data_IF_533331158819
#
_entry.id   IF_533331158819
#
_cell.length_a   1.000
_cell.length_b   1.000
_cell.length_c   1.000
_cell.angle_alpha   90.00
_cell.angle_beta   90.00
_cell.angle_gamma   90.00
#
_symmetry.space_group_name_H-M   'P 1'
#
loop_
_entity.id
_entity.type
_entity.pdbx_description
1 polymer ?
#
# COMPACT_ATOMS: atom_id res chain seq x y z
N UNK A 1 -25.61 19.78 -22.65
CA UNK A 1 -25.37 18.93 -23.49
C UNK A 1 -26.13 18.14 -23.95
N UNK A 2 -25.73 18.15 -25.35
CA UNK A 2 -26.39 17.44 -26.72
C UNK A 2 -27.15 15.76 -26.75
N UNK A 3 -27.56 15.93 -26.08
CA UNK A 3 -28.59 14.39 -25.89
C UNK A 3 -28.23 13.72 -26.55
N UNK A 4 -28.37 13.52 -27.98
CA UNK A 4 -28.20 13.08 -29.82
C UNK A 4 -26.72 12.84 -29.73
N UNK A 5 -25.71 12.97 -28.95
CA UNK A 5 -24.77 12.32 -29.31
C UNK A 5 -24.35 11.02 -28.12
N UNK A 6 -25.27 11.10 -27.36
CA UNK A 6 -25.31 9.73 -26.03
C UNK A 6 -25.23 8.27 -26.37
N UNK A 7 -25.46 7.62 -27.82
CA UNK A 7 -25.35 6.63 -28.44
C UNK A 7 -23.83 6.43 -29.19
N UNK A 8 -23.44 7.86 -29.37
CA UNK A 8 -22.02 7.79 -29.59
C UNK A 8 -21.11 7.32 -28.95
N UNK A 9 -21.32 8.02 -27.95
CA UNK A 9 -20.64 8.23 -26.45
C UNK A 9 -20.80 6.82 -25.23
N UNK A 10 -21.53 6.39 -25.55
CA UNK A 10 -21.93 5.18 -24.94
C UNK A 10 -21.49 4.31 -26.00
N UNK A 11 -21.33 4.16 -27.37
CA UNK A 11 -20.46 3.26 -27.46
C UNK A 11 -18.94 3.16 -27.31
N UNK A 12 -18.66 4.55 -27.39
CA UNK A 12 -17.13 5.29 -27.31
C UNK A 12 -16.63 4.30 -25.81
N UNK A 13 -17.59 4.43 -24.89
CA UNK A 13 -17.35 4.37 -23.97
C UNK A 13 -17.54 2.81 -23.10
N UNK A 14 -18.45 2.00 -24.27
CA UNK A 14 -18.44 0.62 -24.16
C UNK A 14 -17.08 -0.28 -24.80
N UNK A 15 -16.47 0.37 -25.78
CA UNK A 15 -15.45 0.15 -27.01
C UNK A 15 -13.83 0.22 -25.88
N UNK A 16 -13.94 1.48 -25.18
CA UNK A 16 -12.74 1.63 -24.24
C UNK A 16 -12.80 0.98 -23.19
N UNK A 17 -13.97 0.75 -22.88
CA UNK A 17 -14.02 -0.63 -21.95
C UNK A 17 -13.49 -1.81 -21.84
N UNK A 18 -13.74 -1.96 -23.09
CA UNK A 18 -13.58 -3.96 -24.07
C UNK A 18 -11.91 -3.35 -24.61
N UNK A 19 -11.34 -3.03 -24.62
CA UNK A 19 -10.09 -2.56 -25.47
C UNK A 19 -8.86 -1.84 -24.66
N UNK A 20 -9.18 -1.19 -23.36
CA UNK A 20 -8.49 -1.17 -22.39
C UNK A 20 -7.52 -2.24 -21.72
N UNK A 21 -6.38 -2.17 -21.76
CA UNK A 21 -5.77 -3.24 -21.15
C UNK A 21 -5.28 -3.14 -19.65
N UNK A 22 -5.57 -3.87 -19.19
CA UNK A 22 -5.83 -3.89 -17.55
C UNK A 22 -4.11 -4.69 -17.31
N UNK A 23 -3.63 -3.27 -16.66
CA UNK A 23 -2.40 -4.43 -16.14
C UNK A 23 -2.58 -5.25 -15.08
N UNK A 24 -1.69 -6.60 -14.81
CA UNK A 24 -1.90 -7.31 -13.73
C UNK A 24 -1.36 -6.29 -12.45
N UNK A 25 -2.33 -7.15 -11.18
CA UNK A 25 -1.53 -7.00 -10.11
C UNK A 25 -0.02 -7.30 -9.55
N UNK A 26 0.86 -6.76 -9.05
CA UNK A 26 1.92 -7.40 -8.66
C UNK A 26 2.04 -8.79 -8.70
N UNK A 27 3.07 -9.68 -8.67
CA UNK A 27 3.00 -10.88 -8.16
C UNK A 27 3.86 -11.08 -7.20
N UNK A 28 4.02 -11.94 -6.41
CA UNK A 28 5.27 -12.55 -5.43
C UNK A 28 4.51 -11.64 -3.96
N UNK A 29 5.00 -12.09 -3.31
CA UNK A 29 4.97 -12.03 -1.62
C UNK A 29 4.48 -10.17 -1.27
N UNK A 30 3.36 -10.19 -0.44
CA UNK A 30 2.93 -9.08 -0.50
C UNK A 30 3.37 -8.61 1.11
N UNK A 31 4.37 -8.98 1.46
CA UNK A 31 5.27 -8.97 2.80
C UNK A 31 6.86 -9.35 2.60
N UNK A 32 7.58 -8.48 3.13
CA UNK A 32 8.95 -8.26 3.55
C UNK A 32 9.56 -7.52 4.52
N UNK A 33 11.47 -7.89 4.27
CA UNK A 33 12.10 -6.95 5.00
C UNK A 33 12.98 -6.47 4.47
N UNK A 34 13.21 -5.19 4.77
CA UNK A 34 14.11 -4.71 3.94
C UNK A 34 15.26 -4.16 5.12
N UNK A 35 16.56 -4.16 4.72
CA UNK A 35 17.53 -4.08 5.64
C UNK A 35 17.95 -2.29 5.87
N UNK A 36 18.80 -1.43 6.36
CA UNK A 36 19.32 -0.24 6.17
C UNK A 36 20.70 -0.64 5.06
N UNK A 37 21.27 0.14 4.52
CA UNK A 37 22.24 0.09 3.71
C UNK A 37 23.60 -0.54 4.38
N UNK A 38 24.37 -0.98 3.80
CA UNK A 38 25.60 -1.09 4.77
C UNK A 38 26.41 0.47 4.91
N UNK A 39 26.71 0.77 5.96
CA UNK A 39 27.79 1.70 5.13
C UNK A 39 29.25 1.05 5.36
N UNK A 40 30.18 1.23 3.84
CA UNK A 40 31.08 0.55 3.95
C UNK A 40 32.12 0.68 5.53
N UNK A 41 32.43 -0.52 6.20
CA UNK A 41 33.60 -0.38 7.12
C UNK A 41 34.47 0.43 6.32
N UNK A 42 35.75 1.12 7.35
CA UNK A 42 36.93 1.53 7.19
C UNK A 42 37.77 0.54 6.19
N UNK A 43 38.17 0.96 5.35
CA UNK A 43 38.64 -0.51 4.34
C UNK A 43 38.38 -1.22 3.67
N UNK A 44 37.11 -1.32 3.02
CA UNK A 44 36.42 -1.96 2.12
C UNK A 44 36.14 -1.04 0.88
N UNK A 45 36.70 -1.88 -0.39
CA UNK A 45 36.70 -1.21 -1.46
C UNK A 45 34.96 -0.61 -2.02
N UNK A 46 34.65 0.52 -2.70
CA UNK A 46 33.90 0.76 -2.90
C UNK A 46 33.22 0.21 -4.27
N UNK A 47 32.04 -0.92 -3.71
CA UNK A 47 31.59 -1.72 -5.09
C UNK A 47 30.68 -2.56 -4.59
N UNK A 48 30.78 -3.14 -3.74
CA UNK A 48 30.20 -4.48 -2.80
C UNK A 48 28.40 -3.42 -2.76
N UNK A 49 27.57 -3.92 -4.54
CA UNK A 49 26.37 -3.13 -4.18
C UNK A 49 25.37 -4.04 -2.92
N UNK A 50 24.30 -3.08 -2.26
CA UNK A 50 23.79 -3.36 -1.09
C UNK A 50 23.01 -4.98 -2.04
N UNK A 51 23.10 -6.26 -1.54
CA UNK A 51 22.27 -7.19 -2.01
C UNK A 51 20.98 -7.05 -1.46
N UNK A 52 19.85 -7.07 -2.25
CA UNK A 52 19.03 -7.06 -1.96
C UNK A 52 18.50 -8.72 -1.53
N UNK A 53 18.55 -8.82 -0.20
CA UNK A 53 18.60 -10.58 0.28
C UNK A 53 16.99 -10.10 0.16
N UNK A 54 16.13 -10.88 -1.19
CA UNK A 54 14.91 -11.49 -0.76
C UNK A 54 14.72 -12.45 0.27
N UNK A 55 14.80 -12.65 1.28
CA UNK A 55 14.42 -13.59 2.10
C UNK A 55 12.86 -13.73 1.84
N UNK A 56 12.64 -14.70 0.82
CA UNK A 56 11.49 -15.42 0.90
C UNK A 56 10.50 -15.77 2.38
N UNK A 57 9.96 -15.00 3.13
CA UNK A 57 8.97 -15.45 3.84
C UNK A 57 9.46 -15.28 5.45
N UNK A 58 8.74 -13.98 5.42
CA UNK A 58 8.86 -13.09 6.63
C UNK A 58 6.89 -13.01 6.04
N UNK A 59 5.77 -14.19 6.90
CA UNK A 59 4.44 -13.79 6.57
C UNK A 59 4.23 -12.69 7.09
N UNK A 60 2.84 -12.16 6.64
CA UNK A 60 1.78 -11.82 7.13
C UNK A 60 2.17 -11.73 8.66
N UNK A 61 2.39 -12.71 9.51
CA UNK A 61 2.26 -13.01 10.57
C UNK A 61 4.41 -12.49 11.25
N UNK A 62 5.21 -11.50 10.70
CA UNK A 62 6.28 -11.37 11.14
C UNK A 62 6.01 -11.51 12.42
N UNK A 63 6.98 -11.86 13.37
CA UNK A 63 7.02 -11.79 14.86
C UNK A 63 6.01 -10.33 15.26
N UNK A 64 5.29 -10.74 15.96
CA UNK A 64 4.58 -9.45 16.66
C UNK A 64 5.19 -8.33 17.33
N UNK A 65 5.12 -6.88 17.60
CA UNK A 65 5.89 -6.08 18.15
C UNK A 65 6.65 -6.26 18.98
N UNK A 66 6.61 -6.88 20.11
CA UNK A 66 7.11 -7.61 21.37
C UNK A 66 8.16 -8.31 20.91
N UNK A 67 8.19 -8.47 19.78
CA UNK A 67 10.06 -9.63 19.06
C UNK A 67 11.08 -8.97 19.61
N UNK A 68 12.12 -9.49 20.45
CA UNK A 68 13.56 -8.88 20.64
C UNK A 68 14.08 -8.59 18.94
N UNK A 69 14.71 -8.06 18.37
CA UNK A 69 15.29 -7.36 17.33
C UNK A 69 16.59 -8.55 17.69
N UNK A 70 17.30 -9.65 16.23
CA UNK A 70 18.55 -9.90 16.82
C UNK A 70 19.73 -8.71 17.76
N UNK A 71 20.09 -9.56 18.58
CA UNK A 71 20.86 -8.74 19.81
C UNK A 71 21.34 -8.19 19.77
N UNK A 72 20.79 -6.32 19.99
CA UNK A 72 21.02 -5.48 20.23
C UNK A 72 20.32 -4.78 19.12
N UNK A 73 20.12 -4.71 18.14
CA UNK A 73 19.41 -4.00 17.02
C UNK A 73 18.59 -3.60 17.71
N UNK A 74 17.85 -1.95 16.76
CA UNK A 74 16.89 -0.98 17.07
C UNK A 74 15.52 -2.34 16.34
N UNK A 75 14.38 -2.98 17.37
CA UNK A 75 13.64 -3.58 16.21
C UNK A 75 12.54 -2.71 15.17
N UNK A 76 12.66 -3.38 14.23
CA UNK A 76 12.16 -3.10 12.77
C UNK A 76 11.18 -1.97 12.79
N UNK A 77 10.78 -1.31 11.83
CA UNK A 77 10.06 -0.28 12.01
C UNK A 77 8.85 -1.28 10.84
N UNK A 78 7.39 -0.70 11.15
CA UNK A 78 6.61 -1.89 10.75
C UNK A 78 5.66 -0.84 9.56
N UNK A 79 5.61 -1.16 8.61
CA UNK A 79 4.73 -0.75 7.36
C UNK A 79 3.24 -1.38 7.04
N UNK A 80 2.32 -0.44 6.89
CA UNK A 80 1.47 -1.69 6.15
C UNK A 80 0.63 -0.33 5.24
N UNK A 81 0.84 -0.72 3.80
CA UNK A 81 0.11 -0.43 2.80
C UNK A 81 -1.15 -0.94 2.49
N UNK A 82 -2.49 -0.25 2.72
CA UNK A 82 -4.07 -0.62 2.29
C UNK A 82 -4.44 0.03 1.28
N UNK A 83 -5.04 -0.52 0.18
CA UNK A 83 -5.69 0.21 -0.61
C UNK A 83 -6.09 -0.36 -2.19
N UNK A 84 -6.14 0.54 -3.08
CA UNK A 84 -6.84 0.28 -4.81
C UNK A 84 -5.59 -0.57 -5.31
N UNK A 85 -5.85 -0.26 -6.70
CA UNK A 85 -5.00 -0.74 -7.60
C UNK A 85 -2.95 -0.52 -7.36
N UNK A 86 -3.07 1.06 -6.65
CA UNK A 86 -1.53 1.80 -6.59
C UNK A 86 -1.12 0.35 -5.30
N UNK A 87 -1.73 0.20 -4.78
CA UNK A 87 -1.58 -0.68 -2.97
C UNK A 87 -1.27 -1.64 -3.94
N UNK A 88 -2.30 -2.71 -4.50
CA UNK A 88 -1.72 -4.12 -5.20
C UNK A 88 -0.97 -4.49 -6.60
N UNK A 89 0.04 -2.82 -6.79
CA UNK A 89 1.26 -2.86 -7.55
C UNK A 89 0.57 -3.52 -8.71
N UNK A 90 -0.27 -2.69 -9.11
CA UNK A 90 -0.68 -2.45 -10.71
C UNK A 90 -0.11 -2.03 -11.79
N UNK A 91 0.91 -2.74 -12.72
CA UNK A 91 1.74 -2.20 -12.95
C UNK A 91 3.32 -2.05 -13.10
N UNK A 92 3.76 -3.18 -12.08
CA UNK A 92 4.84 -3.39 -11.25
C UNK A 92 4.93 -4.92 -11.39
N UNK A 93 6.30 -5.31 -11.58
CA UNK A 93 6.13 -6.79 -11.67
C UNK A 93 5.75 -7.56 -10.33
N UNK A 94 6.53 -6.83 -9.22
CA UNK A 94 6.16 -7.81 -7.33
C UNK A 94 5.93 -6.24 -6.79
N UNK A 95 5.42 -6.71 -5.59
CA UNK A 95 4.73 -6.07 -4.86
C UNK A 95 6.60 -5.46 -3.85
N UNK A 96 7.50 -5.54 -3.97
CA UNK A 96 8.90 -5.02 -3.66
C UNK A 96 9.40 -3.92 -4.49
N UNK A 97 9.07 -3.97 -5.39
CA UNK A 97 8.87 -2.76 -6.96
C UNK A 97 7.99 -1.65 -6.98
N UNK A 98 6.50 -2.40 -6.32
CA UNK A 98 5.86 -1.05 -5.60
C UNK A 98 6.12 -0.31 -4.65
N UNK A 99 4.66 0.63 -4.64
CA UNK A 99 4.76 1.10 -3.41
C UNK A 99 4.98 1.02 -2.35
N UNK A 100 4.88 0.03 -1.71
CA UNK A 100 5.25 -0.45 0.18
C UNK A 100 6.90 -0.94 -0.22
N UNK A 101 6.99 -1.97 -1.09
CA UNK A 101 9.06 -2.21 -1.24
C UNK A 101 9.31 -1.09 -1.42
N UNK A 102 9.36 -0.03 -1.91
CA UNK A 102 10.31 1.07 -2.40
C UNK A 102 9.68 2.47 -1.26
N UNK A 103 8.92 2.23 -0.61
CA UNK A 103 8.17 2.98 0.38
C UNK A 103 9.88 2.46 1.38
N UNK A 104 9.30 1.38 1.77
CA UNK A 104 9.99 0.38 2.99
C UNK A 104 11.98 0.54 2.48
N UNK A 105 12.50 0.80 1.59
CA UNK A 105 13.42 1.11 1.42
C UNK A 105 13.98 2.36 1.72
N UNK A 106 13.34 3.27 1.02
CA UNK A 106 13.34 5.01 1.99
C UNK A 106 13.22 5.09 3.38
N UNK A 107 12.32 4.43 4.18
CA UNK A 107 12.33 4.20 5.36
C UNK A 107 13.61 4.03 5.82
N UNK A 108 14.01 2.57 5.76
CA UNK A 108 15.28 1.98 5.88
C UNK A 108 16.58 2.63 5.81
N UNK A 109 16.58 3.60 4.71
CA UNK A 109 17.79 4.25 4.13
C UNK A 109 17.39 5.52 5.39
N UNK A 110 16.69 6.04 5.68
CA UNK A 110 16.07 7.64 6.03
C UNK A 110 17.09 7.23 7.52
N UNK A 111 16.40 6.16 8.07
CA UNK A 111 15.91 6.06 9.49
C UNK A 111 17.32 4.85 9.89
N UNK A 112 17.88 4.27 8.91
CA UNK A 112 18.87 3.56 9.48
C UNK A 112 18.55 2.39 9.96
N UNK A 113 17.36 1.61 10.41
CA UNK A 113 16.70 0.43 10.47
C UNK A 113 16.06 -0.03 9.80
N UNK A 114 16.01 -1.40 10.32
CA UNK A 114 15.28 -2.67 8.87
C UNK A 114 14.04 -2.24 9.35
N UNK A 115 13.19 -2.35 8.08
CA UNK A 115 11.57 -2.15 7.74
C UNK A 115 10.96 -3.43 7.40
N UNK A 116 9.99 -3.84 8.58
CA UNK A 116 9.17 -4.97 7.93
C UNK A 116 7.77 -4.00 7.57
N UNK A 117 7.65 -4.66 5.68
CA UNK A 117 6.31 -3.72 5.07
C UNK A 117 5.29 -5.04 4.93
N UNK A 118 3.96 -4.80 4.50
CA UNK A 118 2.85 -5.38 4.17
C UNK A 118 1.95 -4.74 3.57
N UNK A 119 1.12 -5.45 2.56
CA UNK A 119 0.57 -4.72 1.78
C UNK A 119 -0.80 -6.00 1.56
N UNK A 120 -2.47 -4.75 1.51
CA UNK A 120 -3.23 -5.33 1.49
C UNK A 120 -4.21 -4.03 0.45
N UNK A 121 -3.82 -4.76 -0.84
CA UNK A 121 -4.94 -3.72 -1.42
C UNK A 121 -5.21 -5.12 -2.60
N UNK A 122 -6.13 -4.41 -3.75
CA UNK A 122 -7.28 -4.88 -4.41
C UNK A 122 -7.50 -3.96 -5.54
N UNK A 123 -7.17 -3.83 -6.70
CA UNK A 123 -7.26 -3.59 -7.83
C UNK A 123 -8.95 -3.00 -7.63
N UNK A 124 -9.38 -1.95 -8.41
CA UNK A 124 -10.99 -1.22 -8.10
C UNK A 124 -11.23 -1.34 -6.77
N UNK A 125 -11.19 -1.60 -5.46
CA UNK A 125 -11.46 -1.58 -4.49
C UNK A 125 -11.78 -0.36 -4.28
N UNK A 126 -13.26 0.00 -3.74
CA UNK A 126 -13.89 1.20 -2.87
C UNK A 126 -13.84 1.29 -1.29
N UNK A 127 -14.08 2.07 -0.93
CA UNK A 127 -13.39 2.38 0.92
C UNK A 127 -14.53 1.15 1.25
N UNK A 128 -16.38 0.73 0.77
CA UNK A 128 -16.72 -0.31 1.37
C UNK A 128 -16.19 -1.65 0.91
N UNK A 129 -15.29 -1.58 -0.24
CA UNK A 129 -14.64 -3.07 -0.22
C UNK A 129 -13.49 -3.29 0.61
N UNK A 130 -12.61 -2.19 0.76
CA UNK A 130 -11.46 -1.69 1.77
C UNK A 130 -12.11 -2.54 3.48
N UNK A 131 -13.03 -1.63 4.01
CA UNK A 131 -13.58 -1.66 4.93
C UNK A 131 -14.30 -3.31 4.90
N UNK A 132 -14.96 -3.67 4.16
CA UNK A 132 -15.69 -5.35 4.19
C UNK A 132 -14.73 -6.33 4.06
N UNK A 133 -13.22 -6.44 3.38
CA UNK A 133 -13.05 -7.46 2.64
C UNK A 133 -11.44 -7.37 2.69
N UNK A 134 -10.83 -6.21 2.78
CA UNK A 134 -9.60 -5.95 3.07
C UNK A 134 -8.70 -5.64 4.14
N UNK A 135 -9.54 -5.05 5.24
CA UNK A 135 -9.34 -4.83 6.63
C UNK A 135 -9.52 -5.98 7.38
N UNK A 136 -10.44 -7.17 7.81
CA UNK A 136 -10.10 -8.15 7.93
C UNK A 136 -9.38 -9.27 7.64
N UNK A 137 -8.20 -9.21 6.52
CA UNK A 137 -7.22 -9.41 5.96
C UNK A 137 -5.82 -8.97 6.81
N UNK A 138 -5.96 -7.64 7.23
CA UNK A 138 -4.87 -7.02 8.18
C UNK A 138 -5.30 -7.82 9.95
N UNK A 139 -3.87 -8.24 10.40
CA UNK A 139 -3.65 -9.02 11.20
C UNK A 139 -4.04 -7.88 12.54
N UNK A 140 -5.15 -8.41 13.14
CA UNK A 140 -5.99 -7.31 14.48
C UNK A 140 -5.16 -7.61 15.18
N UNK A 141 -3.86 -7.23 15.70
CA UNK A 141 -2.89 -7.08 16.62
C UNK A 141 -2.75 -5.26 16.77
N UNK A 142 -3.59 -4.80 18.25
CA UNK A 142 -3.30 -3.51 18.27
C UNK A 142 -1.46 -2.77 18.33
N UNK A 143 -1.69 -1.56 17.57
CA UNK A 143 -0.55 -1.35 18.51
C UNK A 143 1.06 -1.50 17.45
N UNK A 144 0.65 -2.90 16.21
CA UNK A 144 1.31 -3.58 15.38
C UNK A 144 2.34 -2.91 14.44
N UNK A 145 1.85 -1.70 14.03
CA UNK A 145 2.48 -0.79 12.66
C UNK A 145 2.73 0.57 13.47
N UNK A 146 4.12 0.69 12.51
CA UNK A 146 4.13 2.21 13.22
C UNK A 146 4.05 3.12 11.79
N UNK A 147 3.93 3.04 10.38
CA UNK A 147 3.20 3.83 9.73
C UNK A 147 2.13 2.91 8.54
N UNK A 148 1.05 3.26 8.24
CA UNK A 148 -0.03 3.13 7.96
C UNK A 148 -0.37 3.95 6.81
N UNK A 149 -0.80 3.28 5.12
CA UNK A 149 -0.55 4.19 4.38
C UNK A 149 -2.07 3.53 3.69
N UNK A 150 -2.71 4.50 3.66
CA UNK A 150 -4.02 4.45 2.90
C UNK A 150 -4.46 5.23 1.45
N UNK A 151 -4.46 3.90 1.07
CA UNK A 151 -4.72 4.69 -1.02
C UNK A 151 -6.11 4.20 -1.26
N UNK A 152 -6.87 4.90 -0.95
CA UNK A 152 -8.26 4.86 -1.29
C UNK A 152 -9.28 6.09 -2.30
N UNK A 153 -10.33 6.06 -2.97
CA UNK A 153 -11.34 6.71 -3.07
C UNK A 153 -11.56 7.18 -4.63
N UNK A 154 -10.76 7.20 -5.56
CA UNK A 154 -10.43 7.20 -6.64
C UNK A 154 -11.70 6.30 -7.82
N UNK A 155 -11.72 5.25 -6.82
CA UNK A 155 -12.61 4.24 -7.45
C UNK A 155 -14.06 4.37 -6.62
N UNK A 156 -14.47 5.11 -5.64
CA UNK A 156 -15.43 5.57 -4.95
C UNK A 156 -15.96 7.00 -5.71
N UNK A 157 -15.04 7.61 -6.91
CA UNK A 157 -15.82 8.46 -6.69
C UNK A 157 -16.02 8.28 -8.73
N UNK A 158 -15.50 7.26 -9.27
CA UNK A 158 -15.58 6.41 -10.76
C UNK A 158 -17.07 5.75 -10.84
N UNK A 159 -16.75 5.06 -9.59
CA UNK A 159 -18.25 4.31 -9.17
C UNK A 159 -19.33 5.27 -8.82
N UNK A 160 -19.61 6.52 -8.54
CA UNK A 160 -20.72 7.36 -7.89
C UNK A 160 -21.05 6.79 -6.79
N UNK A 161 -20.00 6.91 -5.76
CA UNK A 161 -20.59 6.78 -4.42
C UNK A 161 -20.52 7.91 -3.77
N UNK A 162 -22.04 7.62 -3.00
CA UNK A 162 -22.62 8.71 -2.24
C UNK A 162 -21.69 9.54 -0.92
N UNK A 163 -21.63 10.55 -1.22
CA UNK A 163 -20.52 11.53 -0.01
C UNK A 163 -21.09 11.23 1.09
N UNK A 164 -22.03 10.61 1.60
CA UNK A 164 -22.29 10.30 3.02
C UNK A 164 -21.70 9.06 3.21
N UNK A 165 -22.21 8.10 2.03
CA UNK A 165 -21.79 6.68 2.05
C UNK A 165 -20.04 6.61 2.44
N UNK A 166 -19.17 7.49 1.61
CA UNK A 166 -18.02 7.55 1.59
C UNK A 166 -17.10 7.94 2.69
N UNK A 167 -18.57 9.04 3.77
CA UNK A 167 -17.36 9.85 4.40
C UNK A 167 -17.61 8.47 6.05
N UNK A 168 -19.03 7.98 5.68
CA UNK A 168 -19.25 6.67 6.67
C UNK A 168 -17.97 5.51 6.63
N UNK A 169 -17.82 5.26 5.26
CA UNK A 169 -16.85 4.01 5.27
C UNK A 169 -15.69 4.52 5.53
N UNK A 170 -15.21 6.07 4.86
CA UNK A 170 -13.69 6.14 5.34
C UNK A 170 -13.91 6.40 6.74
N UNK A 171 -14.34 6.77 7.73
CA UNK A 171 -14.63 7.02 9.26
C UNK A 171 -14.20 5.31 9.29
N UNK A 172 -15.31 4.64 9.21
CA UNK A 172 -15.07 3.15 9.58
C UNK A 172 -13.40 2.97 9.39
N UNK A 173 -12.90 3.14 8.07
CA UNK A 173 -11.83 2.70 7.89
C UNK A 173 -10.45 3.07 8.62
N UNK A 174 -10.33 4.65 9.00
CA UNK A 174 -9.88 5.16 9.93
C UNK A 174 -9.80 4.98 11.15
N UNK A 175 -10.98 4.37 11.98
CA UNK A 175 -11.35 3.88 13.25
C UNK A 175 -10.37 2.50 12.96
N UNK A 176 -10.70 1.51 12.05
CA UNK A 176 -10.04 0.06 11.88
C UNK A 176 -8.99 0.65 11.76
N UNK A 177 -8.17 1.16 11.22
CA UNK A 177 -6.76 1.37 11.14
C UNK A 177 -6.17 1.75 12.13
N UNK A 178 -6.67 2.81 13.07
CA UNK A 178 -6.46 3.44 13.79
C UNK A 178 -6.20 2.73 14.96
N UNK A 179 -6.62 1.60 15.37
CA UNK A 179 -6.51 0.54 16.26
C UNK A 179 -4.92 -0.46 16.29
N UNK A 180 -4.99 -0.60 14.89
CA UNK A 180 -3.39 -1.13 14.83
C UNK A 180 -1.94 -0.24 14.53
N UNK A 181 -2.38 0.88 14.88
CA UNK A 181 -1.35 1.69 14.76
C UNK A 181 -0.56 1.73 16.34
N UNK A 182 0.99 1.88 16.25
CA UNK A 182 1.32 1.99 17.49
C UNK A 182 0.59 3.50 18.42
N UNK A 183 1.25 3.98 19.79
CA UNK A 183 0.84 5.06 19.78
C UNK A 183 1.12 6.15 19.58
N UNK A 184 2.60 6.20 18.52
CA UNK A 184 3.52 7.16 18.20
C UNK A 184 3.35 6.79 16.58
N UNK A 185 2.41 5.88 16.26
CA UNK A 185 2.15 5.78 15.15
C UNK A 185 1.48 6.51 14.07
N UNK A 186 1.91 6.27 12.65
CA UNK A 186 1.19 7.38 11.75
C UNK A 186 0.30 6.94 10.58
N UNK A 187 -0.91 7.15 10.37
CA UNK A 187 -2.03 7.11 9.64
C UNK A 187 -1.96 7.66 8.51
N UNK A 188 -1.54 7.49 7.38
CA UNK A 188 -1.56 8.83 6.06
C UNK A 188 -2.31 8.30 5.09
N UNK A 189 -3.12 9.02 4.77
CA UNK A 189 -4.07 8.77 3.40
C UNK A 189 -3.88 9.80 2.55
N UNK A 190 -3.68 9.29 0.94
CA UNK A 190 -3.59 9.96 0.13
C UNK A 190 -4.79 10.78 -0.52
N UNK A 191 -4.43 11.98 -1.05
CA UNK A 191 -5.41 12.92 -1.61
C UNK A 191 -5.90 11.79 -3.01
N UNK A 192 -7.62 11.96 -3.49
CA UNK A 192 -7.93 11.91 -4.60
C UNK A 192 -7.20 13.00 -5.20
N UNK A 193 -6.64 12.64 -6.31
CA UNK A 193 -6.87 13.98 -7.16
C UNK A 193 -8.02 14.85 -7.65
N UNK A 194 -8.13 16.00 -8.26
CA UNK A 194 -9.21 17.03 -8.56
C UNK A 194 -9.65 16.29 -10.03
N UNK A 195 -10.65 15.49 -9.81
CA UNK A 195 -11.23 15.20 -11.33
C UNK A 195 -12.04 16.38 -12.27
N UNK A 196 -11.69 17.37 -11.43
CA UNK A 196 -12.16 18.62 -11.92
C UNK A 196 -11.30 19.00 -13.08
N UNK A 197 -10.09 18.62 -13.00
CA UNK A 197 -9.04 18.85 -14.38
C UNK A 197 -8.89 18.05 -14.95
N UNK A 198 -9.41 16.70 -15.08
CA UNK A 198 -9.32 15.73 -15.93
C UNK A 198 -9.80 15.81 -17.50
N UNK A 199 -9.02 15.63 -18.24
CA UNK A 199 -10.17 15.90 -19.61
C UNK A 199 -11.13 14.92 -20.49
#
# INVERSE_FOLDING_TARGET
>A
MRLWLMPVVAWQGLRVRRTTIVLPEARGPRSGRVLPPSHPRPGQPPGAASSYHGMAGVAANGPGRDAPGPEGEPRPLRLLVVGESTAAGVGVASHDQGLAGQLAVLLADQHQRAVDWAVVGQTGATLRRIRHRLLPLVPQVPGDYDLVVLLAGVNDVLGGTAPQSWAADLSAVLDGLGTRLAPEGRLVVAGVPPFIHFP
#
